data_IF_085089408225
#
_entry.id   IF_085089408225
#
_cell.length_a   1.000
_cell.length_b   1.000
_cell.length_c   1.000
_cell.angle_alpha   90.00
_cell.angle_beta   90.00
_cell.angle_gamma   90.00
#
_symmetry.space_group_name_H-M   'P 1'
#
loop_
_entity.id
_entity.type
_entity.pdbx_description
1 polymer ?
#
# COMPACT_ATOMS: atom_id res chain seq x y z
N UNK A 1 -18.84 12.47 20.43
CA UNK A 1 -18.79 13.17 19.48
C UNK A 1 -20.43 13.31 18.98
N UNK A 2 -20.40 14.45 17.95
CA UNK A 2 -21.58 14.00 17.25
C UNK A 2 -21.59 15.26 15.87
N UNK A 3 -21.74 14.64 14.50
CA UNK A 3 -21.54 15.67 13.39
C UNK A 3 -22.82 14.95 12.46
N UNK A 4 -22.92 15.81 11.37
CA UNK A 4 -23.49 15.90 10.03
C UNK A 4 -22.52 15.40 8.92
N UNK A 5 -23.16 14.51 8.06
CA UNK A 5 -23.07 14.36 7.05
C UNK A 5 -24.13 14.91 5.65
N UNK A 6 -23.54 16.07 5.11
CA UNK A 6 -24.17 16.46 4.24
C UNK A 6 -23.52 15.77 2.45
N UNK A 7 -24.56 15.48 2.08
CA UNK A 7 -24.83 14.58 1.02
C UNK A 7 -25.68 15.02 -0.01
N UNK A 8 -25.53 14.88 -1.27
CA UNK A 8 -26.08 14.50 -2.76
C UNK A 8 -26.51 13.49 -3.46
N UNK A 9 -27.90 13.07 -3.53
CA UNK A 9 -28.01 12.57 -4.44
C UNK A 9 -28.73 12.76 -5.96
N UNK A 10 -27.77 11.77 -6.90
CA UNK A 10 -28.22 12.46 -8.25
C UNK A 10 -28.74 11.36 -9.08
N UNK A 11 -29.97 11.34 -9.49
CA UNK A 11 -30.99 10.16 -9.79
C UNK A 11 -31.76 10.48 -11.47
N UNK A 12 -32.00 9.67 -12.33
CA UNK A 12 -32.66 10.03 -13.57
C UNK A 12 -34.07 9.35 -13.26
N UNK A 13 -34.58 10.04 -14.04
CA UNK A 13 -35.89 9.95 -13.83
C UNK A 13 -37.17 8.55 -15.02
N UNK A 14 -38.24 8.78 -15.06
CA UNK A 14 -38.78 7.84 -16.29
C UNK A 14 -39.10 9.00 -17.58
N UNK A 15 -38.50 10.34 -17.12
CA UNK A 15 -38.95 10.73 -18.34
C UNK A 15 -36.92 11.45 -19.14
N UNK A 16 -35.99 10.41 -18.84
CA UNK A 16 -34.58 10.78 -18.71
C UNK A 16 -34.56 11.99 -18.50
N UNK A 17 -34.73 13.02 -17.06
CA UNK A 17 -34.45 13.86 -16.71
C UNK A 17 -33.64 13.81 -15.27
N UNK A 18 -32.06 14.18 -15.44
CA UNK A 18 -31.72 14.10 -13.97
C UNK A 18 -31.86 14.99 -12.90
N UNK A 19 -32.32 14.28 -11.94
CA UNK A 19 -32.19 15.27 -10.64
C UNK A 19 -31.56 15.30 -9.54
N UNK A 20 -31.50 16.07 -8.31
CA UNK A 20 -30.73 15.94 -7.33
C UNK A 20 -31.39 16.60 -6.16
N UNK A 21 -31.18 15.83 -5.39
CA UNK A 21 -31.62 15.53 -3.85
C UNK A 21 -30.90 15.80 -2.55
N UNK A 22 -30.58 17.01 -2.03
CA UNK A 22 -29.68 17.15 -0.83
C UNK A 22 -29.95 16.22 0.43
N UNK A 23 -29.32 15.59 1.26
CA UNK A 23 -29.72 14.41 2.19
C UNK A 23 -28.42 14.94 3.28
N UNK A 24 -29.16 15.04 4.51
CA UNK A 24 -27.96 15.59 5.84
C UNK A 24 -28.25 14.40 6.81
N UNK A 25 -27.41 13.70 7.01
CA UNK A 25 -27.30 12.50 7.81
C UNK A 25 -26.82 12.89 9.13
N UNK A 26 -27.37 12.85 10.40
CA UNK A 26 -26.69 12.89 11.59
C UNK A 26 -26.04 11.30 12.09
N UNK A 27 -25.19 12.06 12.70
CA UNK A 27 -23.83 10.44 13.46
C UNK A 27 -23.48 10.97 14.54
N UNK A 28 -23.88 10.11 15.50
CA UNK A 28 -23.29 10.14 16.99
C UNK A 28 -21.81 9.14 17.33
N UNK A 29 -20.76 9.30 17.94
CA UNK A 29 -19.58 8.36 17.62
C UNK A 29 -19.44 8.54 19.30
N UNK A 30 -18.84 7.49 20.19
CA UNK A 30 -17.55 7.37 21.43
C UNK A 30 -16.43 6.65 20.68
N UNK A 31 -15.45 7.79 21.15
CA UNK A 31 -14.31 7.28 21.23
C UNK A 31 -13.51 7.49 22.57
N UNK A 32 -12.88 6.38 23.14
CA UNK A 32 -12.33 6.28 24.13
C UNK A 32 -11.00 6.66 24.40
N UNK A 33 -10.42 7.75 25.07
CA UNK A 33 -9.06 8.13 24.45
C UNK A 33 -8.37 8.47 25.86
N UNK A 34 -7.21 7.33 26.09
CA UNK A 34 -6.79 7.27 27.62
C UNK A 34 -6.26 8.47 27.64
N UNK A 35 -6.48 9.39 29.40
CA UNK A 35 -5.53 10.19 29.70
C UNK A 35 -6.10 11.82 28.88
N UNK A 36 -7.30 11.61 28.16
CA UNK A 36 -8.32 12.63 27.96
C UNK A 36 -9.49 13.23 29.45
N UNK A 37 -9.06 14.42 29.38
CA UNK A 37 -10.03 15.07 30.58
C UNK A 37 -10.05 16.34 30.59
N UNK A 38 -11.02 16.60 31.06
CA UNK A 38 -11.61 18.20 30.79
C UNK A 38 -11.12 19.39 30.50
N UNK A 39 -10.66 20.05 29.89
CA UNK A 39 -10.14 21.74 29.62
C UNK A 39 -8.90 21.57 28.70
N UNK A 40 -8.83 19.79 28.20
CA UNK A 40 -7.30 19.37 27.38
C UNK A 40 -8.34 20.14 25.78
N UNK A 41 -7.03 20.38 24.89
CA UNK A 41 -7.67 20.36 23.52
C UNK A 41 -7.82 19.11 22.74
N UNK A 42 -8.71 19.01 21.92
CA UNK A 42 -9.17 18.41 21.20
C UNK A 42 -9.09 18.65 19.43
N UNK A 43 -8.69 17.47 18.63
CA UNK A 43 -8.37 18.04 17.35
C UNK A 43 -9.40 16.71 16.82
N UNK A 44 -10.57 16.91 15.92
CA UNK A 44 -11.18 15.89 15.63
C UNK A 44 -11.15 16.39 13.67
N UNK A 45 -11.00 14.77 13.30
CA UNK A 45 -10.73 14.89 11.61
C UNK A 45 -11.16 13.76 11.28
N UNK A 46 -12.83 14.01 10.46
CA UNK A 46 -13.42 13.07 10.35
C UNK A 46 -13.28 13.31 8.34
N UNK A 47 -13.01 11.95 8.27
CA UNK A 47 -12.95 11.72 6.91
C UNK A 47 -14.11 10.58 5.98
N UNK A 48 -14.58 10.75 4.73
CA UNK A 48 -15.53 10.03 4.46
C UNK A 48 -14.76 8.74 3.69
N UNK A 49 -14.59 7.71 4.24
CA UNK A 49 -13.76 6.88 3.52
C UNK A 49 -14.85 6.15 2.46
N UNK A 50 -15.93 5.85 2.17
CA UNK A 50 -16.52 5.37 1.62
C UNK A 50 -17.84 5.51 1.53
N UNK A 51 -18.52 5.84 0.48
CA UNK A 51 -20.15 5.82 0.27
C UNK A 51 -20.54 4.58 -0.70
N UNK A 52 -21.13 3.72 -0.19
CA UNK A 52 -22.04 3.02 -1.18
C UNK A 52 -22.90 3.16 -1.29
N UNK A 53 -24.13 2.34 -2.40
CA UNK A 53 -25.76 2.58 -2.22
C UNK A 53 -25.79 1.34 -3.32
N UNK A 54 -27.12 1.21 -3.14
CA UNK A 54 -28.00 0.12 -3.89
C UNK A 54 -29.37 0.43 -4.24
N UNK A 55 -30.18 0.88 -5.03
CA UNK A 55 -31.35 0.90 -5.60
C UNK A 55 -32.14 -0.64 -5.48
N UNK A 56 -32.99 -0.65 -4.66
CA UNK A 56 -33.95 -1.74 -3.89
C UNK A 56 -34.80 -1.89 -4.72
N UNK A 57 -35.47 -0.47 -5.41
CA UNK A 57 -36.89 -0.78 -6.46
C UNK A 57 -36.51 0.54 -6.94
N UNK A 58 -37.82 0.79 -7.90
CA UNK A 58 -37.74 2.04 -8.57
C UNK A 58 -37.69 3.80 -7.79
N UNK A 59 -37.95 3.87 -6.40
CA UNK A 59 -37.97 4.79 -5.39
C UNK A 59 -37.08 4.42 -4.40
N UNK A 60 -36.94 3.25 -3.74
CA UNK A 60 -36.07 3.02 -2.30
C UNK A 60 -34.91 3.07 -3.19
N UNK A 61 -33.77 4.02 -2.39
CA UNK A 61 -32.30 4.04 -2.38
C UNK A 61 -31.95 3.77 -1.12
N UNK A 62 -31.08 2.46 -1.15
CA UNK A 62 -30.52 2.15 0.41
C UNK A 62 -28.67 2.85 -0.06
N UNK A 63 -28.28 3.05 1.12
CA UNK A 63 -27.16 3.73 1.52
C UNK A 63 -26.28 3.68 2.81
N UNK A 64 -25.05 3.52 2.33
CA UNK A 64 -24.54 2.75 3.56
C UNK A 64 -22.55 3.81 3.33
N UNK A 65 -22.70 4.70 4.69
CA UNK A 65 -21.03 5.54 4.82
C UNK A 65 -20.76 4.69 5.77
N UNK A 66 -19.16 5.10 5.12
CA UNK A 66 -18.16 4.63 6.35
C UNK A 66 -17.21 5.88 6.33
N UNK A 67 -17.29 6.22 7.60
CA UNK A 67 -16.44 7.28 8.07
C UNK A 67 -15.50 7.37 8.89
N UNK A 68 -13.99 7.35 8.98
CA UNK A 68 -12.82 7.54 9.70
C UNK A 68 -12.96 8.79 10.55
N UNK A 69 -12.70 8.70 11.93
CA UNK A 69 -12.45 9.68 12.70
C UNK A 69 -11.23 9.45 13.66
N UNK A 70 -10.38 10.52 13.38
CA UNK A 70 -9.17 10.64 13.63
C UNK A 70 -9.43 11.62 14.91
N UNK A 71 -9.18 11.67 16.36
CA UNK A 71 -9.27 12.73 17.35
C UNK A 71 -7.95 12.45 18.00
N UNK A 72 -6.99 13.75 18.44
CA UNK A 72 -6.14 13.90 18.74
C UNK A 72 -6.41 14.68 20.37
N UNK A 73 -5.97 14.40 21.20
CA UNK A 73 -6.49 15.14 22.29
C UNK A 73 -4.68 15.98 23.05
N UNK A 74 -4.68 16.93 23.21
CA UNK A 74 -3.43 17.26 23.45
C UNK A 74 -3.71 18.57 24.70
N UNK A 75 -2.62 18.98 25.11
CA UNK A 75 -2.35 19.72 26.49
C UNK A 75 -1.73 20.86 26.03
N UNK A 76 -2.42 22.12 26.26
CA UNK A 76 -0.85 23.35 26.16
C UNK A 76 0.02 23.45 27.22
N UNK A 77 1.09 22.89 27.25
CA UNK A 77 2.33 23.13 28.23
C UNK A 77 3.18 24.23 28.27
N UNK A 78 3.39 25.13 29.02
CA UNK A 78 4.62 25.57 29.21
C UNK A 78 5.79 25.17 29.66
N UNK A 79 6.99 24.99 28.99
CA UNK A 79 8.14 24.52 29.82
C UNK A 79 9.00 25.78 29.28
N UNK A 80 9.76 25.17 30.23
CA UNK A 80 11.10 26.52 29.82
C UNK A 80 12.27 25.76 29.31
N UNK A 81 12.45 25.96 28.12
CA UNK A 81 13.65 25.32 27.54
C UNK A 81 14.86 25.80 28.15
N UNK A 82 15.79 25.32 28.52
CA UNK A 82 17.18 25.96 28.46
C UNK A 82 18.27 25.87 27.69
N UNK A 83 18.41 26.89 26.34
CA UNK A 83 19.42 26.99 25.91
C UNK A 83 19.44 28.43 25.30
N UNK A 84 20.45 29.49 25.62
CA UNK A 84 20.87 30.47 24.78
C UNK A 84 19.57 31.75 24.92
N UNK A 85 20.03 33.24 24.54
CA UNK A 85 18.81 34.54 25.19
C UNK A 85 18.22 35.10 24.23
N UNK A 86 17.08 33.72 23.87
CA UNK A 86 15.77 34.39 22.96
C UNK A 86 14.62 32.99 23.57
N UNK A 87 13.38 34.05 23.10
CA UNK A 87 11.77 33.83 24.11
C UNK A 87 11.60 32.90 23.88
N UNK A 88 10.15 32.62 25.05
CA UNK A 88 9.49 31.35 25.27
C UNK A 88 8.67 31.05 24.25
N UNK A 89 8.51 29.80 23.82
CA UNK A 89 7.55 28.63 22.96
C UNK A 89 6.26 28.74 23.86
N UNK A 90 5.15 28.34 23.14
CA UNK A 90 4.41 27.45 22.99
C UNK A 90 3.95 26.29 22.83
N UNK A 91 3.91 24.97 22.99
CA UNK A 91 4.00 24.23 22.14
C UNK A 91 2.79 23.17 22.72
N UNK A 92 2.39 22.59 22.26
CA UNK A 92 1.54 21.10 22.40
C UNK A 92 1.31 19.88 22.47
N UNK A 93 1.37 19.07 23.92
CA UNK A 93 2.09 17.98 24.04
C UNK A 93 0.66 16.78 23.95
N UNK A 94 0.79 15.90 22.82
CA UNK A 94 -0.20 14.73 22.66
C UNK A 94 -0.37 13.80 24.01
N UNK A 95 -1.54 13.76 24.67
CA UNK A 95 -1.79 13.35 26.03
C UNK A 95 -2.51 11.74 25.45
N UNK A 96 -3.15 11.79 24.37
CA UNK A 96 -3.80 10.66 23.95
C UNK A 96 -4.37 10.56 22.40
N UNK A 97 -4.03 10.06 21.40
CA UNK A 97 -4.64 9.80 20.10
C UNK A 97 -5.50 8.40 20.24
N UNK A 98 -6.42 8.55 19.39
CA UNK A 98 -7.53 7.73 19.11
C UNK A 98 -8.27 7.76 18.04
N UNK A 99 -8.44 6.15 17.09
CA UNK A 99 -9.56 6.45 15.74
C UNK A 99 -10.27 5.52 15.82
N UNK A 100 -11.76 5.79 15.61
CA UNK A 100 -12.72 4.73 15.40
C UNK A 100 -13.41 5.03 13.91
N UNK A 101 -13.65 3.75 13.43
CA UNK A 101 -14.55 3.89 12.16
C UNK A 101 -16.37 3.32 12.48
N UNK A 102 -16.87 4.63 11.48
CA UNK A 102 -17.84 3.71 11.68
C UNK A 102 -19.17 3.73 10.61
N UNK A 103 -19.75 2.83 10.35
CA UNK A 103 -20.89 2.58 9.09
C UNK A 103 -22.34 3.39 9.39
N UNK A 104 -22.86 4.46 8.80
CA UNK A 104 -23.93 5.02 8.70
C UNK A 104 -24.98 4.12 7.32
N UNK A 105 -26.08 3.47 8.18
CA UNK A 105 -26.89 2.81 6.48
C UNK A 105 -28.44 3.93 6.90
N UNK A 106 -28.79 3.93 5.78
CA UNK A 106 -30.50 4.70 5.71
C UNK A 106 -30.80 4.08 4.09
N UNK A 107 -32.05 4.13 3.71
CA UNK A 107 -33.05 4.10 3.15
C UNK A 107 -33.91 5.15 2.77
N UNK A 108 -33.52 5.96 1.73
CA UNK A 108 -34.36 6.82 0.84
C UNK A 108 -35.18 6.87 0.12
N UNK A 109 -36.11 7.45 0.04
CA UNK A 109 -36.98 7.68 -0.59
C UNK A 109 -36.57 8.23 -1.44
N UNK A 110 -37.28 8.18 -3.03
CA UNK A 110 -36.59 9.08 -4.25
C UNK A 110 -38.10 9.43 -4.68
N UNK A 111 -38.44 10.52 -4.42
CA UNK A 111 -39.67 11.48 -4.94
C UNK A 111 -40.60 10.78 -6.37
N UNK A 112 -39.46 10.75 -7.57
CA UNK A 112 -39.87 10.48 -8.59
C UNK A 112 -39.23 9.02 -9.16
N UNK A 113 -39.59 7.52 -9.53
CA UNK A 113 -39.41 6.45 -9.88
C UNK A 113 -38.42 6.73 -10.77
N UNK A 114 -36.84 6.41 -10.32
CA UNK A 114 -35.51 6.16 -10.92
C UNK A 114 -35.42 5.23 -12.27
N UNK A 115 -35.34 5.39 -13.58
CA UNK A 115 -35.49 4.63 -14.76
C UNK A 115 -33.93 4.51 -15.10
N UNK A 116 -32.82 5.50 -14.81
CA UNK A 116 -31.89 5.39 -14.56
C UNK A 116 -30.66 5.54 -13.98
N UNK A 117 -30.18 4.87 -13.31
CA UNK A 117 -28.88 5.11 -12.20
C UNK A 117 -27.26 4.61 -13.09
N UNK A 118 -26.18 4.72 -11.97
CA UNK A 118 -25.06 4.71 -12.69
C UNK A 118 -24.68 3.76 -11.69
N UNK A 119 -24.90 2.22 -11.90
CA UNK A 119 -24.10 1.38 -10.94
C UNK A 119 -22.34 1.42 -11.05
N UNK A 120 -22.09 1.58 -9.44
CA UNK A 120 -20.47 1.44 -9.20
C UNK A 120 -19.84 0.71 -8.52
N UNK A 121 -18.75 0.85 -8.66
CA UNK A 121 -17.73 -0.20 -7.75
C UNK A 121 -16.32 0.05 -7.54
N UNK A 122 -15.98 0.31 -6.56
CA UNK A 122 -14.90 1.01 -5.99
C UNK A 122 -14.29 -0.07 -5.85
N UNK A 123 -12.68 -0.02 -6.58
CA UNK A 123 -12.09 -0.85 -6.94
C UNK A 123 -10.28 -0.62 -6.12
N UNK A 124 -10.06 -1.40 -5.28
CA UNK A 124 -9.01 -1.18 -4.05
C UNK A 124 -8.08 -2.30 -4.65
N UNK A 125 -7.12 -1.32 -5.62
CA UNK A 125 -5.92 -2.10 -5.78
C UNK A 125 -4.96 -2.61 -4.72
N UNK A 126 -4.18 -3.89 -5.03
CA UNK A 126 -3.31 -4.40 -3.90
C UNK A 126 -2.11 -3.53 -4.08
N UNK A 127 -1.50 -3.08 -3.19
CA UNK A 127 -0.20 -2.99 -2.92
C UNK A 127 0.50 -4.00 -4.07
N UNK A 128 1.50 -3.15 -4.67
CA UNK A 128 2.55 -3.90 -5.45
C UNK A 128 3.58 -4.41 -5.17
N UNK A 129 4.37 -5.53 -5.60
CA UNK A 129 5.45 -5.92 -5.10
C UNK A 129 6.71 -5.11 -5.60
N UNK A 130 7.33 -4.98 -4.58
CA UNK A 130 8.81 -4.22 -4.69
C UNK A 130 9.75 -4.75 -4.83
N UNK A 131 10.68 -5.03 -5.72
CA UNK A 131 11.45 -6.32 -5.46
C UNK A 131 13.48 -5.98 -6.05
N UNK A 132 14.52 -6.04 -5.34
CA UNK A 132 15.57 -5.86 -6.19
C UNK A 132 16.84 -6.97 -6.11
N UNK A 133 17.61 -7.39 -6.77
CA UNK A 133 18.64 -7.78 -6.18
C UNK A 133 20.00 -7.56 -6.67
N UNK A 134 21.08 -7.82 -5.90
CA UNK A 134 22.44 -7.21 -6.06
C UNK A 134 23.31 -8.19 -5.98
N UNK A 135 24.60 -8.40 -6.77
CA UNK A 135 25.50 -9.24 -6.32
C UNK A 135 26.91 -8.26 -6.06
N UNK A 136 27.83 -8.57 -5.50
CA UNK A 136 28.77 -8.14 -5.06
C UNK A 136 29.93 -9.15 -5.09
N UNK A 137 31.39 -9.08 -4.79
CA UNK A 137 32.91 -9.20 -4.96
C UNK A 137 33.40 -9.31 -4.08
N UNK A 138 33.75 -9.56 -2.79
CA UNK A 138 34.20 -9.51 -1.83
C UNK A 138 35.72 -10.21 -1.80
N UNK A 139 37.00 -9.07 -1.88
CA UNK A 139 38.46 -10.22 -2.02
C UNK A 139 38.76 -10.09 -0.30
N UNK A 140 39.22 -10.37 0.07
CA UNK A 140 39.90 -10.76 1.64
C UNK A 140 41.50 -11.66 0.96
N UNK A 141 42.27 -11.36 2.01
CA UNK A 141 43.46 -12.18 1.63
C UNK A 141 44.28 -12.30 3.39
N UNK A 142 43.85 -13.56 3.91
CA UNK A 142 44.12 -13.99 5.13
C UNK A 142 45.66 -14.94 5.16
N UNK A 143 46.69 -14.21 6.21
CA UNK A 143 48.00 -15.15 6.81
C UNK A 143 47.33 -16.31 7.49
N UNK A 144 47.87 -16.88 6.87
CA UNK A 144 47.67 -18.43 7.81
C UNK A 144 48.80 -18.07 9.19
N UNK A 145 48.32 -18.94 10.05
CA UNK A 145 49.38 -18.86 11.32
C UNK A 145 50.64 -19.67 11.33
N UNK A 146 50.68 -20.42 10.16
CA UNK A 146 51.88 -21.24 9.92
C UNK A 146 51.92 -21.76 8.54
N UNK A 147 52.74 -21.82 7.61
CA UNK A 147 52.82 -22.23 6.13
C UNK A 147 51.88 -23.11 6.30
N UNK A 148 50.71 -23.51 4.79
CA UNK A 148 50.35 -24.63 4.52
C UNK A 148 50.80 -25.50 3.16
N UNK A 149 50.59 -26.96 3.19
CA UNK A 149 50.97 -27.67 2.13
C UNK A 149 49.85 -27.14 0.95
N UNK A 150 48.41 -27.58 2.09
CA UNK A 150 47.14 -27.33 1.35
C UNK A 150 46.16 -26.76 1.50
N UNK A 151 45.07 -25.86 1.07
CA UNK A 151 44.10 -25.79 1.49
C UNK A 151 43.03 -27.33 1.51
N UNK A 152 42.31 -27.79 2.54
CA UNK A 152 41.51 -28.68 3.04
C UNK A 152 39.94 -27.99 2.47
N UNK A 153 39.93 -27.22 3.23
CA UNK A 153 38.03 -26.74 2.87
C UNK A 153 38.30 -25.47 3.04
N UNK A 154 37.40 -24.36 2.71
CA UNK A 154 36.75 -23.46 2.90
C UNK A 154 35.25 -23.02 3.11
N UNK A 155 34.95 -23.07 4.46
CA UNK A 155 33.39 -22.57 4.85
C UNK A 155 33.18 -21.83 5.40
N UNK A 156 32.00 -20.69 4.54
CA UNK A 156 31.24 -19.51 5.00
C UNK A 156 29.65 -19.50 5.29
N UNK A 157 29.76 -18.76 6.28
CA UNK A 157 28.14 -18.30 6.77
C UNK A 157 27.74 -17.00 6.76
N UNK A 158 26.65 -16.46 6.26
CA UNK A 158 26.11 -14.89 6.45
C UNK A 158 25.82 -15.13 8.24
N UNK A 159 26.26 -14.20 8.87
CA UNK A 159 25.64 -13.59 10.22
C UNK A 159 25.67 -12.06 9.99
N UNK A 160 24.56 -12.13 11.45
CA UNK A 160 24.57 -10.69 12.10
C UNK A 160 23.91 -9.88 10.78
N UNK A 161 23.24 -9.63 10.17
CA UNK A 161 22.52 -9.16 8.73
C UNK A 161 21.49 -8.04 9.40
N UNK A 162 21.77 -7.31 8.94
CA UNK A 162 20.64 -5.72 9.08
C UNK A 162 20.64 -5.08 7.88
N UNK A 163 19.36 -4.49 7.39
CA UNK A 163 19.11 -4.35 6.86
C UNK A 163 17.81 -2.88 7.18
N UNK A 164 18.22 -1.66 6.14
CA UNK A 164 17.64 -0.33 6.09
C UNK A 164 17.23 0.35 4.73
N UNK A 165 16.11 1.27 4.62
CA UNK A 165 16.54 1.91 3.59
C UNK A 165 16.97 3.02 3.87
N UNK A 166 18.25 3.58 2.96
CA UNK A 166 19.22 4.58 3.25
C UNK A 166 18.39 5.94 2.38
N UNK A 167 17.73 5.82 1.60
CA UNK A 167 17.11 6.34 0.27
C UNK A 167 16.19 6.08 -0.29
N UNK A 168 15.00 6.65 -0.97
CA UNK A 168 13.92 6.13 -1.20
C UNK A 168 14.61 4.83 -2.76
N UNK A 169 13.75 4.29 -3.36
CA UNK A 169 14.88 3.19 -4.01
C UNK A 169 15.51 2.29 -3.63
N UNK A 170 16.35 2.37 -2.50
CA UNK A 170 17.51 1.73 -1.83
C UNK A 170 17.52 1.07 -0.67
N UNK A 171 17.90 0.13 -0.50
CA UNK A 171 18.35 -0.63 0.87
C UNK A 171 20.08 -0.83 0.83
N UNK A 172 20.28 -0.88 2.19
CA UNK A 172 21.30 -0.88 2.82
C UNK A 172 21.33 -2.34 3.15
N UNK A 173 22.32 -3.32 2.67
CA UNK A 173 22.18 -4.90 3.73
C UNK A 173 23.90 -4.88 4.02
N UNK A 174 24.14 -4.89 5.90
CA UNK A 174 25.08 -4.85 6.33
C UNK A 174 25.32 -6.21 7.10
N UNK A 175 26.09 -6.87 6.76
CA UNK A 175 26.53 -7.82 8.05
C UNK A 175 28.00 -8.62 7.85
N UNK A 176 28.25 -10.17 8.76
CA UNK A 176 29.37 -10.66 8.47
C UNK A 176 29.70 -12.13 7.61
N UNK A 177 30.39 -12.02 7.02
CA UNK A 177 30.88 -13.59 6.34
C UNK A 177 31.94 -14.29 7.86
N UNK A 178 31.07 -14.98 8.22
CA UNK A 178 31.97 -15.99 9.24
C UNK A 178 32.47 -17.06 8.82
N UNK A 179 33.95 -17.16 8.75
CA UNK A 179 34.58 -18.51 7.92
C UNK A 179 35.21 -18.93 8.18
N UNK A 180 35.37 -20.16 8.29
CA UNK A 180 36.61 -21.27 8.70
C UNK A 180 37.25 -22.04 7.20
N UNK A 181 38.22 -21.71 7.71
CA UNK A 181 39.64 -21.84 7.00
C UNK A 181 39.81 -23.14 7.05
N UNK A 182 40.22 -24.41 7.05
CA UNK A 182 41.03 -26.14 7.13
C UNK A 182 41.76 -26.09 6.05
N UNK A 183 43.26 -26.23 6.79
CA UNK A 183 44.69 -26.60 5.64
C UNK A 183 45.18 -27.47 6.50
N UNK A 184 45.95 -28.05 5.78
CA UNK A 184 47.41 -29.43 6.39
C UNK A 184 48.95 -28.06 6.71
N UNK A 185 49.31 -28.66 7.83
CA UNK A 185 50.26 -27.75 7.81
C UNK A 185 51.31 -28.70 7.08
N UNK A 186 52.99 -27.73 7.35
CA UNK A 186 54.25 -28.94 7.16
C UNK A 186 54.17 -29.95 7.48
N UNK A 187 53.86 -30.39 8.76
CA UNK A 187 53.72 -31.47 9.57
C UNK A 187 52.32 -32.47 9.28
N UNK A 188 51.91 -32.22 8.30
CA UNK A 188 50.81 -33.09 7.91
C UNK A 188 49.32 -33.50 9.03
N UNK A 189 49.60 -32.13 10.03
CA UNK A 189 48.55 -31.86 10.59
C UNK A 189 47.51 -30.94 10.45
N UNK A 190 45.62 -31.50 10.15
CA UNK A 190 44.98 -30.50 9.62
C UNK A 190 44.48 -29.28 10.53
N UNK A 191 44.87 -28.19 10.61
CA UNK A 191 44.44 -26.88 11.57
C UNK A 191 43.17 -26.52 10.46
N UNK A 192 42.45 -25.53 11.48
CA UNK A 192 41.55 -24.77 11.54
C UNK A 192 41.64 -23.29 11.64
N UNK A 193 41.63 -22.49 10.63
CA UNK A 193 41.47 -21.25 11.68
C UNK A 193 39.93 -19.93 11.40
N UNK A 194 39.15 -19.45 12.17
CA UNK A 194 38.05 -18.89 11.80
C UNK A 194 38.52 -16.96 10.77
N UNK A 195 37.44 -16.36 10.47
CA UNK A 195 37.64 -15.23 9.99
C UNK A 195 36.54 -14.28 10.01
N UNK A 196 36.27 -13.21 10.23
CA UNK A 196 35.02 -12.66 10.17
C UNK A 196 34.92 -11.33 9.23
N UNK A 197 34.17 -11.44 8.12
CA UNK A 197 34.71 -10.22 7.54
C UNK A 197 33.38 -9.41 7.01
N UNK A 198 33.52 -8.38 7.23
CA UNK A 198 32.35 -7.19 7.12
C UNK A 198 31.51 -7.06 5.61
N UNK A 199 31.13 -7.25 5.66
CA UNK A 199 30.24 -6.46 4.37
C UNK A 199 28.89 -5.77 4.32
N UNK A 200 28.80 -4.87 2.92
CA UNK A 200 28.11 -4.07 2.83
C UNK A 200 27.29 -4.21 0.96
N UNK A 201 26.17 -4.26 0.96
CA UNK A 201 25.97 -4.27 -0.08
C UNK A 201 24.33 -3.58 -0.33
N UNK A 202 24.31 -2.37 -1.48
CA UNK A 202 23.17 -1.42 -1.66
C UNK A 202 22.44 -2.00 -2.85
N UNK A 203 21.31 -2.72 -2.37
CA UNK A 203 20.31 -3.01 -3.41
C UNK A 203 19.95 -1.34 -4.10
N UNK A 204 19.17 -1.48 -5.62
CA UNK A 204 18.44 -0.98 -5.66
C UNK A 204 16.88 -1.65 -5.97
N UNK A 205 15.90 -0.88 -5.23
CA UNK A 205 14.59 -1.48 -4.82
C UNK A 205 13.68 -0.30 -5.07
N UNK A 206 13.31 -0.08 -6.64
CA UNK A 206 12.28 1.07 -7.32
C UNK A 206 10.87 0.66 -6.64
N UNK A 207 10.59 1.84 -5.43
CA UNK A 207 8.90 2.21 -5.32
C UNK A 207 9.11 2.10 -3.85
N UNK A 208 10.13 1.36 -3.14
CA UNK A 208 10.68 0.97 -1.74
C UNK A 208 10.69 3.04 -0.97
N UNK A 209 10.16 2.49 -0.03
CA UNK A 209 10.17 4.03 1.06
C UNK A 209 10.53 3.27 2.69
N UNK A 210 10.87 4.67 2.97
CA UNK A 210 11.32 4.01 4.22
C UNK A 210 10.41 3.59 6.02
N UNK A 211 9.02 3.63 5.14
CA UNK A 211 8.05 2.52 5.99
C UNK A 211 7.50 1.77 4.99
N UNK A 212 8.35 1.33 4.44
CA UNK A 212 7.65 0.10 3.29
C UNK A 212 7.87 -1.12 4.20
N UNK A 213 7.61 -2.26 4.66
CA UNK A 213 7.90 -3.72 5.67
C UNK A 213 8.30 -4.43 4.37
N UNK A 214 9.83 -5.17 4.43
CA UNK A 214 10.55 -5.73 3.24
C UNK A 214 11.32 -6.97 4.31
N UNK A 215 11.69 -7.51 3.13
CA UNK A 215 12.06 -9.19 3.62
C UNK A 215 13.64 -9.16 2.88
N UNK A 216 14.57 -9.69 3.88
CA UNK A 216 16.32 -10.03 2.53
C UNK A 216 16.54 -11.37 2.69
N UNK A 217 16.99 -11.34 1.74
CA UNK A 217 17.68 -13.11 1.30
C UNK A 217 19.15 -12.67 1.06
N UNK A 218 20.27 -12.91 1.50
CA UNK A 218 21.69 -12.89 1.16
C UNK A 218 22.11 -14.36 1.11
N UNK A 219 22.72 -14.26 -0.18
CA UNK A 219 22.96 -15.71 -0.45
C UNK A 219 24.65 -15.80 -0.58
N UNK A 220 25.53 -16.50 -0.12
CA UNK A 220 26.53 -17.17 0.09
C UNK A 220 27.45 -18.06 -1.54
N UNK A 221 26.91 -17.41 -2.34
CA UNK A 221 26.95 -18.32 -3.69
C UNK A 221 28.10 -18.64 -3.78
N UNK A 222 29.64 -18.46 -3.85
CA UNK A 222 30.83 -18.68 -3.82
C UNK A 222 32.02 -18.61 -3.38
N UNK A 223 32.92 -19.42 -2.42
CA UNK A 223 34.23 -18.70 -2.42
C UNK A 223 35.39 -19.29 -3.27
N UNK A 224 35.85 -18.56 -4.15
CA UNK A 224 37.59 -19.19 -4.79
C UNK A 224 38.81 -18.53 -4.02
N UNK A 225 39.77 -19.77 -4.28
CA UNK A 225 40.50 -19.16 -3.40
C UNK A 225 42.05 -19.76 -4.09
N UNK A 226 43.10 -18.72 -3.91
CA UNK A 226 44.34 -19.37 -3.73
C UNK A 226 45.56 -19.25 -3.11
N UNK A 227 46.05 -20.24 -3.07
CA UNK A 227 47.02 -20.31 -1.87
C UNK A 227 48.70 -19.74 -2.25
N UNK A 228 49.01 -18.67 -1.62
CA UNK A 228 50.23 -18.46 -2.14
C UNK A 228 51.54 -19.66 -2.07
N UNK A 229 52.79 -19.18 -3.28
CA UNK A 229 53.49 -20.46 -3.09
C UNK A 229 54.37 -20.91 -1.93
N UNK A 230 54.95 -19.85 -0.95
CA UNK A 230 55.22 -19.73 0.32
C UNK A 230 54.40 -20.45 1.04
N UNK A 231 53.12 -20.69 0.93
CA UNK A 231 51.89 -21.37 2.14
C UNK A 231 51.36 -20.39 2.82
N UNK A 232 51.53 -19.77 3.02
CA UNK A 232 51.72 -18.05 4.14
C UNK A 232 50.12 -17.45 3.76
N UNK A 233 50.05 -17.11 2.97
CA UNK A 233 48.70 -16.25 2.32
C UNK A 233 47.88 -17.08 1.56
N UNK A 234 46.41 -16.96 1.54
CA UNK A 234 45.03 -17.31 1.05
C UNK A 234 44.49 -16.02 0.54
N UNK A 235 44.75 -16.32 -0.90
CA UNK A 235 43.65 -15.05 -1.34
C UNK A 235 42.36 -15.56 -1.35
N UNK A 236 41.26 -14.79 -1.63
CA UNK A 236 40.04 -15.30 -1.68
C UNK A 236 39.19 -14.09 -2.26
N UNK A 237 38.24 -14.57 -2.88
CA UNK A 237 37.16 -14.27 -4.09
C UNK A 237 35.65 -14.67 -3.66
N UNK A 238 34.89 -14.07 -3.19
CA UNK A 238 33.70 -14.52 -2.05
C UNK A 238 32.95 -13.40 -3.05
N UNK A 239 31.71 -14.18 -3.67
CA UNK A 239 30.44 -13.76 -4.31
C UNK A 239 29.50 -14.19 -3.65
N UNK A 240 28.54 -12.73 -3.28
CA UNK A 240 27.24 -12.58 -2.32
C UNK A 240 26.56 -11.79 -3.51
N UNK A 241 24.79 -12.40 -3.29
CA UNK A 241 23.92 -11.90 -3.55
C UNK A 241 22.92 -11.77 -3.01
N UNK A 242 22.28 -11.16 -2.77
CA UNK A 242 20.79 -9.90 -1.70
C UNK A 242 19.78 -9.58 -2.89
N UNK A 243 18.89 -10.15 -2.54
CA UNK A 243 17.71 -10.17 -2.79
C UNK A 243 16.90 -9.07 -1.81
N UNK A 244 15.83 -8.50 -1.80
CA UNK A 244 14.90 -7.85 -1.23
C UNK A 244 13.58 -7.48 -2.02
N UNK A 245 12.53 -7.95 -1.29
CA UNK A 245 11.09 -8.44 -1.17
C UNK A 245 10.94 -7.13 -0.68
N UNK A 246 9.59 -5.96 -1.08
CA UNK A 246 8.96 -5.31 -0.04
C UNK A 246 7.43 -5.27 -0.58
N UNK A 247 6.71 -4.68 0.67
CA UNK A 247 5.06 -4.87 -0.58
C UNK A 247 4.82 -2.70 -0.59
N UNK A 248 4.82 -2.63 -1.69
CA UNK A 248 4.84 -1.29 -2.16
C UNK A 248 3.38 -0.71 -1.56
N UNK A 249 3.60 0.65 -2.07
CA UNK A 249 2.19 1.48 -1.57
C UNK A 249 1.47 0.99 -2.10
N UNK A 250 -0.03 0.39 -1.97
CA UNK A 250 -0.99 0.41 -2.71
C UNK A 250 -1.80 1.48 -3.51
N UNK A 251 -1.74 1.65 -5.05
CA UNK A 251 -2.11 2.24 -5.62
C UNK A 251 -4.17 3.04 -4.94
N UNK A 252 -4.21 4.66 -5.19
CA UNK A 252 -5.27 4.65 -4.84
C UNK A 252 -6.35 3.95 -5.21
N UNK A 253 -7.21 3.64 -4.50
CA UNK A 253 -8.98 3.10 -4.97
C UNK A 253 -9.72 4.33 -6.00
N UNK A 254 -10.36 3.45 -6.66
CA UNK A 254 -11.22 4.25 -7.97
C UNK A 254 -12.18 3.99 -8.20
N UNK A 255 -13.10 4.64 -8.94
CA UNK A 255 -14.19 3.69 -9.40
C UNK A 255 -14.33 3.91 -10.73
N UNK A 256 -15.17 2.92 -10.97
CA UNK A 256 -15.67 1.71 -12.11
C UNK A 256 -17.06 1.99 -12.47
N UNK A 257 -17.62 2.00 -13.49
CA UNK A 257 -19.23 1.79 -13.86
C UNK A 257 -19.48 0.41 -14.23
N UNK A 258 -20.17 -0.12 -13.69
CA UNK A 258 -20.46 -1.81 -13.99
C UNK A 258 -22.14 -2.04 -14.74
N UNK A 259 -22.51 -1.09 -14.60
CA UNK A 259 -23.94 -0.94 -14.65
C UNK A 259 -24.76 -0.01 -15.40
N UNK A 260 -25.80 0.74 -16.42
CA UNK A 260 -26.10 1.45 -16.62
C UNK A 260 -27.86 1.43 -17.11
N UNK A 261 -28.60 0.82 -16.28
CA UNK A 261 -30.05 0.25 -16.65
C UNK A 261 -30.91 1.54 -17.36
N UNK A 262 -31.95 1.36 -17.99
CA UNK A 262 -32.58 3.01 -18.90
C UNK A 262 -32.83 2.27 -20.19
N UNK A 263 -34.14 2.82 -20.16
CA UNK A 263 -34.79 2.52 -21.87
C UNK A 263 -33.81 3.20 -22.99
N UNK A 264 -33.84 2.46 -23.76
CA UNK A 264 -32.81 2.53 -25.14
C UNK A 264 -31.41 2.67 -24.73
N UNK A 265 -30.98 2.76 -23.48
CA UNK A 265 -29.12 2.74 -23.24
C UNK A 265 -28.93 1.07 -23.31
N UNK A 266 -27.24 1.20 -24.36
CA UNK A 266 -26.53 0.16 -25.07
C UNK A 266 -25.41 0.59 -24.36
N UNK A 267 -25.10 -0.58 -23.75
CA UNK A 267 -23.85 -0.55 -22.85
C UNK A 267 -22.97 -1.68 -23.38
N UNK A 268 -21.35 -1.45 -23.46
CA UNK A 268 -20.44 -2.69 -23.97
C UNK A 268 -19.78 -3.29 -22.71
N UNK A 269 -19.76 -4.08 -22.04
CA UNK A 269 -19.04 -4.65 -21.04
C UNK A 269 -18.12 -5.52 -21.28
N UNK A 270 -16.92 -5.66 -20.30
CA UNK A 270 -15.77 -6.38 -19.61
C UNK A 270 -15.90 -7.04 -19.00
N UNK A 271 -15.67 -8.60 -18.91
CA UNK A 271 -15.88 -9.14 -17.35
C UNK A 271 -14.38 -9.19 -17.00
N UNK A 272 -14.56 -8.63 -15.82
CA UNK A 272 -13.08 -8.57 -14.70
C UNK A 272 -13.03 -9.53 -13.35
N UNK A 273 -11.55 -9.42 -12.71
CA UNK A 273 -11.74 -9.65 -11.57
C UNK A 273 -10.99 -8.78 -10.80
N UNK A 274 -11.39 -8.44 -9.77
CA UNK A 274 -10.85 -7.16 -9.15
C UNK A 274 -11.18 -7.49 -7.57
N UNK A 275 -10.53 -7.03 -6.75
CA UNK A 275 -10.38 -6.24 -5.09
C UNK A 275 -11.54 -5.46 -5.29
N UNK A 276 -12.80 -4.93 -4.58
CA UNK A 276 -13.74 -4.16 -4.63
C UNK A 276 -13.92 -3.49 -3.25
N UNK A 277 -14.15 -2.44 -3.16
CA UNK A 277 -14.78 -2.35 -1.44
C UNK A 277 -16.22 -2.44 -1.35
N UNK A 278 -16.04 -3.39 -0.30
CA UNK A 278 -17.86 -3.60 0.30
C UNK A 278 -18.15 -3.25 1.61
N UNK A 279 -19.18 -3.08 2.42
CA UNK A 279 -19.30 -2.76 3.60
C UNK A 279 -18.51 -3.79 4.44
N UNK A 280 -18.25 -5.25 4.10
CA UNK A 280 -17.71 -6.11 5.32
C UNK A 280 -15.86 -6.13 5.32
N UNK A 281 -15.59 -5.08 4.15
CA UNK A 281 -14.11 -4.61 3.88
C UNK A 281 -13.82 -5.17 2.43
N UNK A 282 -12.63 -5.25 2.17
CA UNK A 282 -11.98 -5.15 0.36
C UNK A 282 -12.52 -7.10 0.02
N UNK A 283 -13.26 -7.28 -1.10
CA UNK A 283 -13.42 -8.43 -1.58
C UNK A 283 -13.06 -8.90 -3.06
N UNK A 284 -12.06 -9.85 -3.56
CA UNK A 284 -11.96 -9.83 -4.49
C UNK A 284 -13.37 -10.65 -5.16
N UNK A 285 -13.84 -9.80 -6.27
CA UNK A 285 -14.85 -10.85 -7.02
C UNK A 285 -14.83 -10.32 -8.62
N UNK A 286 -15.40 -11.34 -9.53
CA UNK A 286 -15.72 -11.12 -10.92
C UNK A 286 -17.16 -10.55 -11.15
N UNK A 287 -16.71 -9.00 -11.53
CA UNK A 287 -17.67 -8.25 -12.19
C UNK A 287 -17.33 -8.08 -13.41
N UNK A 288 -18.89 -7.77 -14.58
CA UNK A 288 -18.50 -6.86 -15.49
C UNK A 288 -18.77 -5.02 -15.17
N UNK A 289 -17.33 -4.48 -16.02
CA UNK A 289 -16.87 -2.96 -16.03
C UNK A 289 -17.93 -2.81 -17.51
N UNK A 290 -18.44 -1.64 -17.23
CA UNK A 290 -18.61 -0.75 -18.83
C UNK A 290 -17.50 -0.21 -19.54
N UNK A 291 -17.29 -0.96 -20.99
CA UNK A 291 -16.75 0.24 -21.33
C UNK A 291 -16.72 0.88 -22.45
N UNK A 292 -18.16 1.21 -22.50
CA UNK A 292 -18.33 1.88 -23.50
C UNK A 292 -20.08 2.31 -23.33
N UNK A 293 -20.78 3.22 -23.67
CA UNK A 293 -21.88 3.38 -23.34
C UNK A 293 -22.75 4.21 -23.96
N UNK A 294 -24.00 4.18 -24.88
CA UNK A 294 -24.65 5.12 -25.30
C UNK A 294 -26.38 5.34 -25.53
N UNK A 295 -26.97 6.40 -25.20
CA UNK A 295 -28.20 6.30 -25.37
C UNK A 295 -28.87 7.59 -24.93
N UNK A 296 -30.19 7.56 -25.18
CA UNK A 296 -31.06 8.79 -24.75
C UNK A 296 -30.56 9.47 -23.79
N UNK A 297 -30.55 10.98 -23.74
CA UNK A 297 -30.32 11.53 -22.21
C UNK A 297 -29.01 11.67 -21.94
N UNK A 298 -27.97 10.83 -22.27
CA UNK A 298 -26.66 10.61 -21.68
C UNK A 298 -25.91 12.20 -22.26
N UNK A 299 -25.42 13.05 -22.01
CA UNK A 299 -24.87 14.36 -22.29
C UNK A 299 -23.02 13.88 -22.63
N UNK A 300 -22.38 12.79 -21.20
CA UNK A 300 -21.22 12.92 -21.41
C UNK A 300 -20.85 11.60 -21.08
N UNK A 301 -20.05 10.70 -21.39
CA UNK A 301 -19.49 9.51 -20.80
C UNK A 301 -17.73 10.09 -20.28
N UNK A 302 -17.77 10.14 -18.99
CA UNK A 302 -16.32 9.83 -18.74
C UNK A 302 -15.27 8.40 -18.59
N UNK A 303 -14.06 8.41 -18.80
CA UNK A 303 -13.32 7.72 -19.75
C UNK A 303 -12.44 7.40 -18.97
N UNK A 304 -11.66 6.71 -18.32
CA UNK A 304 -10.06 6.49 -17.71
C UNK A 304 -9.51 5.10 -18.50
N UNK A 305 -8.45 4.89 -18.51
CA UNK A 305 -7.52 3.44 -18.91
C UNK A 305 -7.19 3.35 -16.99
N UNK A 306 -7.40 1.86 -16.76
CA UNK A 306 -7.21 1.49 -15.33
C UNK A 306 -6.91 -0.16 -15.83
N UNK A 307 -5.85 -0.08 -14.52
CA UNK A 307 -5.45 -1.57 -14.83
C UNK A 307 -6.69 -2.84 -14.24
N UNK A 308 -7.02 -4.01 -15.17
CA UNK A 308 -8.04 -4.75 -14.20
C UNK A 308 -7.44 -6.39 -14.90
N UNK A 309 -7.89 -7.33 -14.10
CA UNK A 309 -7.37 -8.70 -14.67
C UNK A 309 -8.55 -9.03 -15.29
N UNK A 310 -8.66 -9.35 -17.05
CA UNK A 310 -9.20 -9.50 -17.74
C UNK A 310 -9.75 -11.13 -17.93
N UNK A 311 -11.35 -11.42 -17.22
CA UNK A 311 -11.54 -12.83 -16.87
C UNK A 311 -11.02 -13.93 -18.46
N UNK A 312 -10.75 -14.81 -18.34
CA UNK A 312 -10.92 -15.84 -19.22
C UNK A 312 -9.95 -15.00 -20.78
N UNK A 313 -8.94 -13.99 -20.50
CA UNK A 313 -7.98 -13.47 -21.64
C UNK A 313 -6.83 -14.40 -21.99
N UNK A 314 -6.24 -15.28 -20.55
CA UNK A 314 -5.19 -16.02 -20.58
C UNK A 314 -3.79 -15.47 -20.31
N UNK A 315 -4.42 -14.31 -19.37
CA UNK A 315 -3.22 -13.54 -18.24
C UNK A 315 -3.75 -13.31 -17.11
N UNK A 316 -3.16 -13.66 -15.71
CA UNK A 316 -3.88 -13.03 -14.73
C UNK A 316 -3.15 -12.08 -14.54
N UNK A 317 -2.34 -11.20 -15.04
CA UNK A 317 -1.66 -9.63 -14.40
C UNK A 317 -2.86 -9.17 -15.21
N UNK A 318 -3.19 -8.23 -14.54
CA UNK A 318 -3.92 -6.58 -14.68
C UNK A 318 -3.61 -6.16 -16.14
N UNK A 319 -4.59 -5.32 -16.84
CA UNK A 319 -4.15 -4.79 -18.06
C UNK A 319 -4.66 -3.51 -18.17
N UNK A 320 -3.91 -2.65 -19.31
CA UNK A 320 -4.62 -1.66 -19.24
C UNK A 320 -6.27 -1.64 -20.12
N UNK A 321 -6.92 -1.04 -19.41
CA UNK A 321 -8.24 -1.04 -19.99
C UNK A 321 -9.14 0.14 -19.79
N UNK A 322 -9.69 0.48 -21.13
CA UNK A 322 -10.51 2.12 -21.15
C UNK A 322 -11.89 1.46 -20.42
N UNK A 323 -11.89 1.83 -19.58
CA UNK A 323 -13.50 2.15 -18.73
C UNK A 323 -13.80 3.40 -18.46
N UNK A 324 -15.59 3.45 -18.69
CA UNK A 324 -16.16 4.04 -17.93
C UNK A 324 -16.30 4.24 -16.36
N UNK A 325 -15.94 5.76 -16.08
CA UNK A 325 -15.61 5.88 -14.90
C UNK A 325 -16.87 6.92 -14.57
N UNK A 326 -17.71 7.75 -15.08
CA UNK A 326 -18.78 8.58 -14.64
C UNK A 326 -19.81 8.43 -16.24
N UNK A 327 -21.02 8.77 -15.98
CA UNK A 327 -22.04 9.05 -17.29
C UNK A 327 -23.04 10.34 -16.60
N UNK A 328 -22.65 11.45 -17.29
CA UNK A 328 -23.46 12.31 -16.92
C UNK A 328 -24.64 12.54 -18.00
N UNK A 329 -25.67 12.67 -17.12
CA UNK A 329 -26.78 12.63 -18.19
C UNK A 329 -27.08 14.35 -18.19
N UNK A 330 -28.34 14.50 -19.59
CA UNK A 330 -28.67 16.10 -19.24
C UNK A 330 -29.76 16.48 -18.34
N UNK A 331 -29.44 17.56 -17.27
CA UNK A 331 -30.05 18.38 -16.14
C UNK A 331 -31.69 19.21 -16.47
N UNK A 332 -32.48 18.90 -15.69
CA UNK A 332 -33.32 19.72 -16.23
C UNK A 332 -33.87 19.96 -14.59
N UNK A 333 -33.52 21.47 -14.06
CA UNK A 333 -34.08 21.39 -12.66
C UNK A 333 -35.85 21.13 -12.35
N UNK A 334 -35.94 20.55 -10.72
CA UNK A 334 -37.22 20.49 -10.46
C UNK A 334 -37.84 22.07 -10.04
N UNK A 335 -38.81 22.13 -10.71
CA UNK A 335 -39.07 23.48 -10.88
C UNK A 335 -40.13 22.81 -9.25
N UNK A 336 -40.47 23.03 -8.19
CA UNK A 336 -41.55 23.63 -7.22
C UNK A 336 -42.76 24.15 -7.43
#
# INVERSE_FOLDING_TARGET
MQGIIHKQIFYISTENIEFHQAEDLHFSLFIDIPGAAPGLNVNVKPLIETLLFNLEDETTLRQKVIILVNVVVTESVHIPLVVGEFALFKLEQVIGEGFRQILVERRERVPVPVVRNVVVEVVVPPAGVVSGRQQIIVENVVELPQPAIKIKEVQGQITDLRARVIFNDSVIIEGFINKQVSFVGDDDIVRSITERIPFSILVNVPGITADTPFTVSVELENISFTLSPDGRFLRQIIVINAEVTGEGTAPTPFQVVTDVPGPGIVTKKVLVRAPIQTPTGVEVREFFVVTDVSGPGIERVEKAVVFLDVVDDGNPNPVPIEVVTDVIFTVTPLTN
#
